data_IF_245271654521
#
_entry.id   IF_245271654521
#
_cell.length_a   1.000
_cell.length_b   1.000
_cell.length_c   1.000
_cell.angle_alpha   90.00
_cell.angle_beta   90.00
_cell.angle_gamma   90.00
#
_symmetry.space_group_name_H-M   'P 1'
#
loop_
_entity.id
_entity.type
_entity.pdbx_description
1 polymer ?
#
# COMPACT_ATOMS: atom_id res chain seq x y z
N UNK A 1 17.10 -24.06 -4.11
CA UNK A 1 15.61 -24.35 -5.50
C UNK A 1 15.71 -25.92 -6.10
N UNK A 2 14.69 -26.71 -6.03
CA UNK A 2 14.37 -28.14 -6.06
C UNK A 2 13.59 -28.28 -7.50
N UNK A 3 14.33 -29.30 -8.39
CA UNK A 3 13.80 -29.85 -9.42
C UNK A 3 12.66 -29.48 -10.00
N UNK A 4 11.44 -30.07 -8.57
CA UNK A 4 10.33 -29.92 -8.74
C UNK A 4 9.59 -28.55 -8.79
N UNK A 5 10.56 -27.67 -8.34
CA UNK A 5 9.75 -26.02 -8.46
C UNK A 5 10.66 -25.87 -10.08
N UNK A 6 11.69 -25.98 -10.45
CA UNK A 6 12.05 -25.10 -12.00
C UNK A 6 11.58 -26.24 -12.53
N UNK A 7 10.57 -27.55 -13.13
CA UNK A 7 9.78 -28.27 -13.65
C UNK A 7 8.36 -27.19 -13.90
N UNK A 8 7.95 -26.73 -12.31
CA UNK A 8 6.35 -26.25 -12.44
C UNK A 8 7.07 -24.80 -13.11
N UNK A 9 8.07 -24.31 -13.18
CA UNK A 9 8.40 -22.94 -13.84
C UNK A 9 8.63 -22.92 -15.14
N UNK A 10 8.69 -24.13 -15.54
CA UNK A 10 9.15 -24.51 -16.51
C UNK A 10 7.90 -24.28 -17.54
N UNK A 11 7.21 -25.61 -16.98
CA UNK A 11 5.92 -25.28 -17.49
C UNK A 11 4.39 -24.33 -17.17
N UNK A 12 4.57 -23.51 -16.42
CA UNK A 12 4.20 -22.21 -16.30
C UNK A 12 4.53 -21.33 -17.86
N UNK A 13 6.39 -20.92 -17.56
CA UNK A 13 6.56 -20.40 -18.80
C UNK A 13 5.71 -21.17 -20.09
N UNK A 14 5.61 -22.02 -20.40
CA UNK A 14 5.43 -22.69 -21.83
C UNK A 14 3.71 -22.64 -21.83
N UNK A 15 3.12 -22.27 -20.26
CA UNK A 15 1.66 -21.71 -20.72
C UNK A 15 1.67 -20.58 -21.09
N UNK A 16 2.08 -19.81 -20.76
CA UNK A 16 2.20 -18.23 -20.48
C UNK A 16 2.36 -18.07 -22.00
N UNK A 17 3.34 -18.88 -22.85
CA UNK A 17 4.02 -18.34 -23.87
C UNK A 17 2.61 -18.99 -24.96
N UNK A 18 2.23 -19.90 -25.02
CA UNK A 18 1.26 -20.34 -26.10
C UNK A 18 -0.13 -19.92 -25.21
N UNK A 19 -0.59 -18.99 -24.33
CA UNK A 19 -1.29 -18.27 -24.29
C UNK A 19 -1.37 -16.62 -25.18
N UNK A 20 -0.16 -16.30 -24.55
CA UNK A 20 0.30 -15.18 -25.23
C UNK A 20 0.24 -15.38 -27.19
N UNK A 21 0.80 -16.60 -28.09
CA UNK A 21 0.68 -16.75 -29.21
C UNK A 21 -1.24 -17.08 -29.63
N UNK A 22 -1.66 -17.70 -28.88
CA UNK A 22 -3.26 -17.84 -29.15
C UNK A 22 -3.99 -16.67 -29.44
N UNK A 23 -3.55 -15.66 -27.83
CA UNK A 23 -3.84 -13.95 -28.29
C UNK A 23 -3.94 -13.54 -29.28
N UNK A 24 -2.36 -13.56 -30.01
CA UNK A 24 -1.71 -12.86 -30.71
C UNK A 24 -2.83 -13.17 -32.93
N UNK A 25 -2.81 -14.67 -32.02
CA UNK A 25 -3.20 -15.31 -33.73
C UNK A 25 -4.93 -14.60 -33.46
N UNK A 26 -5.59 -14.06 -32.59
CA UNK A 26 -6.87 -13.90 -32.56
C UNK A 26 -6.91 -12.72 -33.01
N UNK A 27 -6.35 -11.61 -32.31
CA UNK A 27 -6.23 -10.82 -33.21
C UNK A 27 -5.82 -10.10 -34.48
N UNK A 28 -4.70 -10.85 -35.13
CA UNK A 28 -4.43 -11.40 -36.27
C UNK A 28 -5.57 -11.58 -37.59
N UNK A 29 -6.60 -12.65 -37.18
CA UNK A 29 -7.70 -12.97 -37.84
C UNK A 29 -8.66 -11.80 -37.90
N UNK A 30 -8.38 -10.54 -37.63
CA UNK A 30 -9.64 -9.67 -37.30
C UNK A 30 -9.54 -8.31 -38.58
N UNK A 31 -10.20 -7.87 -38.99
CA UNK A 31 -10.27 -7.12 -40.14
C UNK A 31 -9.25 -5.62 -39.13
N UNK A 32 -8.63 -5.10 -40.19
CA UNK A 32 -6.98 -3.89 -39.56
C UNK A 32 -7.86 -3.11 -38.49
N UNK A 33 -8.96 -2.80 -38.91
CA UNK A 33 -9.58 -1.64 -37.58
C UNK A 33 -9.91 -2.42 -36.46
N UNK A 34 -10.47 -3.47 -36.24
CA UNK A 34 -10.75 -3.96 -35.04
C UNK A 34 -9.25 -5.01 -34.46
N UNK A 35 -8.30 -5.02 -35.17
CA UNK A 35 -7.15 -5.45 -34.97
C UNK A 35 -6.61 -4.12 -34.07
N UNK A 36 -6.30 -2.76 -34.68
CA UNK A 36 -5.80 -1.62 -33.96
C UNK A 36 -6.19 -1.49 -32.37
N UNK A 37 -8.20 -1.56 -32.61
CA UNK A 37 -9.06 -1.41 -31.32
C UNK A 37 -8.41 -2.35 -30.15
N UNK A 38 -8.44 -3.57 -30.50
CA UNK A 38 -8.24 -4.51 -29.98
C UNK A 38 -6.48 -4.82 -29.39
N UNK A 39 -5.55 -4.37 -29.84
CA UNK A 39 -4.75 -4.09 -29.83
C UNK A 39 -3.91 -2.96 -28.70
N UNK A 40 -4.49 -2.11 -29.01
CA UNK A 40 -4.61 -0.75 -28.00
C UNK A 40 -5.38 -1.25 -26.56
N UNK A 41 -6.52 -1.69 -26.74
CA UNK A 41 -7.57 -2.23 -25.14
C UNK A 41 -6.17 -3.40 -24.74
N UNK A 42 -5.86 -4.23 -25.18
CA UNK A 42 -4.88 -5.61 -24.50
C UNK A 42 -3.74 -4.49 -23.62
N UNK A 43 -3.06 -3.45 -24.51
CA UNK A 43 -2.24 -2.51 -24.02
C UNK A 43 -2.61 -1.55 -23.11
N UNK A 44 -3.60 -1.23 -23.47
CA UNK A 44 -4.26 0.07 -22.08
C UNK A 44 -4.67 -1.41 -20.69
N UNK A 45 -5.04 -2.46 -20.85
CA UNK A 45 -4.94 -3.41 -19.48
C UNK A 45 -3.69 -3.80 -18.85
N UNK A 46 -2.62 -4.24 -19.92
CA UNK A 46 -1.28 -4.30 -19.39
C UNK A 46 -0.91 -3.30 -18.57
N UNK A 47 -1.36 -2.06 -19.30
CA UNK A 47 -0.22 -1.06 -18.67
C UNK A 47 -1.03 -0.52 -17.38
N UNK A 48 -2.42 -0.81 -17.06
CA UNK A 48 -3.13 -0.58 -16.04
C UNK A 48 -2.70 -2.15 -14.80
N UNK A 49 -2.51 -3.26 -15.26
CA UNK A 49 -2.18 -4.05 -14.31
C UNK A 49 -0.66 -3.97 -14.03
N UNK A 50 -0.11 -3.72 -15.11
CA UNK A 50 1.08 -2.96 -14.07
C UNK A 50 1.50 -1.57 -13.34
N UNK A 51 0.60 -0.98 -13.44
CA UNK A 51 0.45 0.30 -12.47
C UNK A 51 -0.38 -0.49 -11.74
N UNK A 52 -1.33 -1.56 -11.15
CA UNK A 52 -1.45 -1.74 -9.50
C UNK A 52 -0.73 -3.10 -9.35
N UNK A 53 0.24 -3.69 -9.95
CA UNK A 53 1.00 -4.46 -9.54
C UNK A 53 2.41 -3.63 -8.57
N UNK A 54 2.79 -2.40 -9.51
CA UNK A 54 3.54 -1.66 -8.50
C UNK A 54 3.05 -1.05 -7.27
N UNK A 55 1.71 -0.52 -7.28
CA UNK A 55 1.12 0.06 -6.35
C UNK A 55 1.25 -1.10 -5.42
N UNK A 56 0.67 -2.28 -5.43
CA UNK A 56 0.73 -3.15 -4.32
C UNK A 56 1.96 -3.80 -3.91
N UNK A 57 3.42 -3.66 -4.38
CA UNK A 57 4.39 -3.28 -4.16
C UNK A 57 5.31 -2.48 -3.45
N UNK A 58 4.54 -1.58 -3.57
CA UNK A 58 4.75 -0.18 -3.01
C UNK A 58 4.24 -0.08 -1.46
N UNK A 59 2.84 -1.33 -1.46
CA UNK A 59 2.30 -1.05 0.33
C UNK A 59 2.84 -2.05 0.64
N UNK A 60 3.33 -3.20 0.29
CA UNK A 60 4.56 -4.49 0.93
C UNK A 60 5.57 -3.98 1.23
N UNK A 61 6.00 -2.87 0.35
CA UNK A 61 7.31 -2.39 1.02
C UNK A 61 7.22 -1.24 2.39
N UNK A 62 5.81 -0.77 1.93
CA UNK A 62 5.70 0.13 3.36
C UNK A 62 5.20 -0.38 4.46
N UNK A 63 4.77 -1.57 4.57
CA UNK A 63 4.79 -2.58 5.25
C UNK A 63 5.70 -3.24 6.04
N UNK A 64 6.60 -4.02 5.46
CA UNK A 64 7.51 -4.59 6.14
C UNK A 64 8.25 -3.60 6.36
N UNK A 65 8.54 -2.48 6.04
CA UNK A 65 9.25 -0.93 6.96
C UNK A 65 8.83 -0.39 7.89
N UNK A 66 7.43 -0.57 8.22
CA UNK A 66 6.89 -0.63 9.77
C UNK A 66 7.05 -1.37 10.60
N UNK A 67 6.52 -2.90 10.13
CA UNK A 67 7.06 -4.07 10.67
C UNK A 67 8.61 -3.87 11.44
N UNK A 68 9.84 -3.48 10.08
CA UNK A 68 11.09 -3.18 10.93
C UNK A 68 11.00 -2.13 11.82
N UNK A 69 10.51 -0.86 11.68
CA UNK A 69 10.61 0.19 12.85
C UNK A 69 9.99 -0.44 13.93
N UNK A 70 9.23 -0.71 14.17
CA UNK A 70 8.68 -1.76 15.12
C UNK A 70 9.55 -2.40 16.19
N UNK A 71 9.49 -3.12 15.41
CA UNK A 71 10.95 -4.03 15.61
C UNK A 71 11.87 -3.81 16.45
N UNK A 72 12.55 -3.13 15.78
CA UNK A 72 14.00 -1.97 16.09
C UNK A 72 13.81 -1.20 17.74
N UNK A 73 12.49 -0.35 17.46
CA UNK A 73 12.18 0.07 18.56
C UNK A 73 11.86 -0.34 19.87
N UNK A 74 11.40 -1.49 19.34
CA UNK A 74 10.64 -2.71 20.52
C UNK A 74 11.70 -2.62 21.83
N UNK A 75 13.13 -2.23 21.56
CA UNK A 75 13.41 -2.59 23.16
C UNK A 75 13.69 -1.17 24.08
N UNK A 76 13.04 -0.13 23.57
CA UNK A 76 12.60 1.44 24.15
C UNK A 76 11.45 1.36 24.80
N UNK A 77 10.28 0.83 24.54
CA UNK A 77 8.64 0.38 25.06
C UNK A 77 8.02 -1.07 24.28
N UNK A 78 8.48 -1.83 24.80
CA UNK A 78 8.06 -3.21 24.41
C UNK A 78 6.85 -3.30 24.46
N UNK A 79 5.53 -3.00 25.58
CA UNK A 79 4.00 -2.90 25.21
C UNK A 79 3.47 -2.12 24.36
N UNK A 80 4.45 -0.77 23.96
CA UNK A 80 3.91 -0.16 23.06
C UNK A 80 4.12 -0.53 21.46
N UNK A 81 5.42 -0.82 21.31
CA UNK A 81 5.84 -0.98 20.32
C UNK A 81 5.30 -2.24 19.50
N UNK A 82 4.81 -3.48 20.79
CA UNK A 82 3.87 -4.55 20.13
C UNK A 82 2.79 -4.39 19.83
N UNK A 83 2.33 -3.49 20.40
CA UNK A 83 0.95 -3.14 19.97
C UNK A 83 0.98 -2.43 18.76
N UNK A 84 1.75 -1.52 18.30
CA UNK A 84 2.04 -1.16 16.83
C UNK A 84 2.30 -1.92 16.10
N UNK A 85 2.88 -3.38 16.43
CA UNK A 85 3.03 -3.92 15.23
C UNK A 85 2.37 -5.14 15.06
N UNK A 86 0.96 -4.95 16.36
CA UNK A 86 -0.11 -6.05 15.83
C UNK A 86 -1.10 -4.94 15.14
N UNK A 87 -0.79 -3.58 15.54
CA UNK A 87 -2.49 -2.81 14.19
C UNK A 87 -1.49 -2.72 13.51
N UNK A 88 -0.04 -2.93 12.69
CA UNK A 88 0.53 -2.63 11.89
C UNK A 88 -0.17 -4.07 11.09
N UNK A 89 0.06 -5.29 11.65
CA UNK A 89 0.07 -6.55 10.86
C UNK A 89 -1.74 -6.74 10.58
N UNK A 90 -2.47 -6.34 11.14
CA UNK A 90 -4.16 -6.53 11.37
C UNK A 90 -4.56 -5.95 10.25
N UNK A 91 -3.92 -4.30 10.21
CA UNK A 91 -4.35 -3.96 8.46
C UNK A 91 -3.64 -4.21 7.53
N UNK A 92 -2.76 -4.98 7.41
CA UNK A 92 -1.69 -5.47 6.55
C UNK A 92 -2.11 -4.43 5.07
N UNK A 93 -1.52 -5.11 4.19
CA UNK A 93 -1.82 -4.41 2.74
C UNK A 93 -2.53 -3.50 2.37
N UNK A 94 -3.77 -4.21 3.01
CA UNK A 94 -5.58 -3.12 2.90
C UNK A 94 -5.41 -1.66 3.35
N UNK A 95 -5.08 -2.13 4.76
CA UNK A 95 -4.98 -0.63 5.36
C UNK A 95 -3.49 0.23 5.16
N UNK A 96 -2.61 0.01 4.06
CA UNK A 96 -1.76 0.94 3.39
C UNK A 96 -1.90 1.38 2.51
N UNK A 97 -2.38 3.04 2.56
CA UNK A 97 -2.41 3.93 1.70
C UNK A 97 -1.77 3.64 0.59
N UNK A 98 -1.85 3.98 -0.12
CA UNK A 98 -1.26 4.38 -1.79
C UNK A 98 -0.68 5.24 -1.80
N UNK A 99 0.38 5.61 -2.82
CA UNK A 99 1.33 6.79 -2.89
C UNK A 99 1.47 7.56 -4.28
N UNK A 100 0.41 8.39 -4.31
CA UNK A 100 0.59 9.06 -5.35
C UNK A 100 1.33 10.28 -5.86
N UNK A 101 2.35 10.22 -6.91
CA UNK A 101 3.40 11.02 -7.42
C UNK A 101 2.72 12.16 -8.27
N UNK A 102 2.64 13.14 -7.65
CA UNK A 102 2.00 14.71 -7.90
C UNK A 102 3.33 14.91 -8.57
N UNK A 103 3.25 15.35 -9.86
CA UNK A 103 3.40 16.00 -10.88
C UNK A 103 3.19 16.76 -12.16
N UNK A 104 3.61 17.51 -11.35
CA UNK A 104 3.16 19.27 -12.05
C UNK A 104 4.35 19.92 -12.44
N UNK A 105 4.32 20.20 -14.34
CA UNK A 105 5.15 20.32 -15.25
C UNK A 105 6.13 21.49 -14.01
N UNK A 106 7.09 21.82 -14.07
CA UNK A 106 7.96 22.63 -13.65
C UNK A 106 8.15 22.67 -11.97
N UNK A 107 7.53 21.73 -11.32
CA UNK A 107 7.58 21.49 -9.48
C UNK A 107 8.26 20.42 -9.52
N UNK A 108 9.46 20.26 -8.41
CA UNK A 108 9.63 18.97 -7.55
C UNK A 108 8.74 18.58 -7.59
N UNK A 109 9.35 16.61 -7.89
CA UNK A 109 8.27 15.51 -7.62
C UNK A 109 8.37 15.32 -6.21
N UNK A 110 7.02 14.98 -5.89
CA UNK A 110 6.80 14.64 -4.22
C UNK A 110 5.74 13.60 -4.88
N UNK A 111 5.99 12.74 -3.48
CA UNK A 111 5.51 11.63 -2.90
C UNK A 111 4.19 12.29 -2.10
N UNK A 112 2.94 11.88 -2.29
CA UNK A 112 1.59 12.42 -1.46
C UNK A 112 1.26 10.63 -0.81
N UNK A 113 0.79 10.48 -0.32
CA UNK A 113 -0.32 9.77 0.50
C UNK A 113 -1.44 9.74 -0.08
N UNK A 114 -2.55 8.81 -0.41
CA UNK A 114 -3.78 8.72 -0.84
C UNK A 114 -4.51 8.75 0.85
N UNK A 115 -4.90 9.31 0.78
CA UNK A 115 -5.98 9.23 2.46
C UNK A 115 -7.07 7.97 2.00
N UNK A 116 -7.07 6.79 3.02
CA UNK A 116 -8.54 6.56 2.95
C UNK A 116 -9.32 6.77 3.48
N UNK A 117 -10.60 6.78 3.23
CA UNK A 117 -11.34 7.54 3.62
C UNK A 117 -11.96 6.87 4.80
N UNK A 118 -12.03 5.60 4.91
CA UNK A 118 -12.92 4.68 6.44
C UNK A 118 -11.59 4.66 7.06
N UNK A 119 -10.26 4.77 7.20
CA UNK A 119 -9.53 4.92 8.49
C UNK A 119 -9.43 5.81 9.26
N UNK A 120 -9.36 5.72 11.23
CA UNK A 120 -9.51 6.61 11.64
C UNK A 120 -8.08 7.59 11.65
N UNK A 121 -8.57 8.89 11.79
CA UNK A 121 -6.89 9.86 12.05
C UNK A 121 -6.36 9.73 12.75
N UNK A 122 -6.45 8.31 13.52
CA UNK A 122 -5.48 7.95 14.99
C UNK A 122 -4.93 7.23 14.67
N UNK A 123 -5.20 6.45 14.08
CA UNK A 123 -4.17 4.99 13.04
C UNK A 123 -3.32 6.15 11.71
N UNK A 124 -3.93 7.11 11.08
CA UNK A 124 -3.54 7.80 10.31
C UNK A 124 -1.66 8.15 11.02
N UNK A 125 -2.19 9.40 11.89
CA UNK A 125 -1.33 9.78 12.75
C UNK A 125 -0.18 9.07 13.38
N UNK A 126 -0.65 7.56 13.92
CA UNK A 126 -0.13 6.35 14.25
C UNK A 126 1.58 5.90 13.38
N UNK A 127 0.86 6.57 12.09
CA UNK A 127 1.61 5.70 10.79
C UNK A 127 2.33 6.64 10.45
N UNK A 128 2.09 8.60 10.56
CA UNK A 128 2.90 9.18 10.61
C UNK A 128 4.08 9.55 11.36
N UNK A 129 3.36 9.06 12.85
CA UNK A 129 4.74 9.02 13.92
C UNK A 129 5.82 7.69 13.95
N UNK A 130 5.08 6.73 13.25
CA UNK A 130 6.05 5.49 12.92
C UNK A 130 7.05 5.81 11.85
N UNK A 131 6.72 6.37 10.65
CA UNK A 131 7.83 6.72 9.71
C UNK A 131 8.55 7.79 10.23
N UNK A 132 8.43 8.48 10.84
CA UNK A 132 9.74 9.42 11.17
C UNK A 132 10.61 8.64 12.20
N UNK A 133 10.62 7.89 12.80
CA UNK A 133 11.45 6.64 13.19
C UNK A 133 12.56 6.77 12.46
N UNK A 134 12.13 6.23 10.89
CA UNK A 134 12.93 5.88 10.16
C UNK A 134 14.26 6.85 9.76
N UNK A 135 14.32 7.95 10.00
CA UNK A 135 15.77 8.60 10.40
C UNK A 135 16.85 8.64 11.58
N UNK A 136 15.93 8.03 13.22
CA UNK A 136 16.76 7.64 13.61
C UNK A 136 17.28 6.51 13.21
N UNK A 137 16.57 5.40 12.71
CA UNK A 137 17.47 4.00 12.27
C UNK A 137 18.43 4.63 11.08
N UNK A 138 18.45 5.87 10.48
CA UNK A 138 19.67 5.96 8.87
C UNK A 138 20.79 6.60 10.28
N UNK A 139 20.32 7.17 10.85
CA UNK A 139 21.37 8.37 11.95
C UNK A 139 22.30 7.02 12.51
N UNK A 140 21.31 6.49 13.56
CA UNK A 140 21.95 5.18 14.81
C UNK A 140 22.67 4.73 14.06
N UNK A 141 22.95 4.23 12.43
CA UNK A 141 23.40 3.19 11.49
C UNK A 141 24.52 3.66 11.00
N UNK A 142 24.93 5.32 10.84
CA UNK A 142 25.67 5.78 9.81
C UNK A 142 25.10 5.06 8.49
N UNK A 143 24.59 4.64 7.99
CA UNK A 143 24.38 4.43 6.92
C UNK A 143 24.02 5.90 5.71
N UNK A 144 25.27 6.10 5.20
CA UNK A 144 25.14 6.21 4.13
C UNK A 144 24.44 6.06 2.98
N UNK A 145 23.08 6.98 2.51
CA UNK A 145 22.28 7.16 1.51
C UNK A 145 22.71 6.63 0.40
N UNK A 146 22.98 5.51 -0.14
CA UNK A 146 23.69 5.37 -1.39
C UNK A 146 22.78 5.11 -2.87
N UNK A 147 22.71 6.07 -3.65
CA UNK A 147 21.95 5.99 -4.55
C UNK A 147 21.11 7.58 -4.64
N UNK A 148 19.71 7.59 -5.33
CA UNK A 148 19.00 8.38 -5.43
C UNK A 148 18.13 9.00 -4.40
N UNK A 149 18.83 10.26 -3.96
CA UNK A 149 17.34 10.98 -3.32
C UNK A 149 16.06 10.53 -3.24
N UNK A 150 15.42 10.39 -2.17
CA UNK A 150 14.30 9.72 -2.27
C UNK A 150 13.17 10.95 -2.84
N UNK A 151 12.50 10.71 -3.17
CA UNK A 151 11.51 11.83 -3.31
C UNK A 151 10.87 12.20 -2.06
N UNK A 152 10.61 13.25 -1.94
CA UNK A 152 9.94 14.53 -0.47
C UNK A 152 8.52 13.40 -0.48
N UNK A 153 8.61 12.98 0.92
CA UNK A 153 7.00 12.26 1.20
C UNK A 153 6.41 13.88 2.08
N UNK A 154 5.26 13.97 1.01
CA UNK A 154 4.19 15.18 1.90
C UNK A 154 2.92 13.91 2.50
N UNK A 155 2.15 14.17 3.60
CA UNK A 155 1.20 13.80 4.04
C UNK A 155 0.20 14.46 3.90
N UNK A 156 0.18 15.54 3.55
CA UNK A 156 -0.99 15.62 2.78
C UNK A 156 -1.84 15.26 1.33
N UNK A 157 -2.89 14.67 1.78
CA UNK A 157 -3.64 14.24 0.59
C UNK A 157 -3.68 14.88 -0.29
N UNK A 158 -3.19 14.80 -1.63
CA UNK A 158 -3.62 15.53 -2.89
C UNK A 158 -4.90 15.29 -3.54
N UNK A 159 -5.56 13.66 -3.37
CA UNK A 159 -6.62 13.10 -3.72
C UNK A 159 -7.12 12.17 -2.07
N UNK A 160 -8.38 12.47 -2.27
CA UNK A 160 -9.24 10.95 -1.37
C UNK A 160 -9.68 9.84 -2.39
N UNK A 161 -9.08 8.96 -1.83
CA UNK A 161 -9.41 7.60 -2.63
C UNK A 161 -11.04 7.69 -2.47
N UNK A 162 -11.05 7.58 -3.75
CA UNK A 162 -13.25 7.44 -3.63
C UNK A 162 -14.34 6.38 -3.20
N UNK A 163 -13.02 5.24 -3.66
CA UNK A 163 -13.54 3.94 -3.22
C UNK A 163 -12.55 2.80 -2.89
N UNK A 164 -12.05 2.87 -1.55
CA UNK A 164 -11.56 2.28 -1.05
C UNK A 164 -12.48 1.07 -0.51
N UNK A 165 -12.44 -0.35 -0.46
CA UNK A 165 -12.56 -1.27 0.51
C UNK A 165 -11.95 -1.21 1.95
N UNK A 166 -13.00 -0.87 2.74
CA UNK A 166 -12.92 -1.01 4.10
C UNK A 166 -12.25 -2.72 4.86
N UNK A 167 -11.41 -2.97 5.70
CA UNK A 167 -11.62 -3.85 5.93
C UNK A 167 -12.13 -4.43 7.14
N UNK A 168 -13.04 -5.53 7.18
CA UNK A 168 -14.11 -5.83 7.84
C UNK A 168 -13.37 -6.59 9.51
N UNK A 169 -13.85 -6.60 10.28
CA UNK A 169 -13.67 -7.30 11.63
C UNK A 169 -12.72 -6.14 12.72
N UNK A 170 -12.28 -4.99 12.10
CA UNK A 170 -11.90 -4.12 12.68
C UNK A 170 -11.97 -3.53 13.92
N UNK A 171 -11.12 -3.03 15.19
CA UNK A 171 -12.17 -2.33 16.02
C UNK A 171 -12.68 -1.03 15.42
N UNK A 172 -13.97 -0.68 16.75
CA UNK A 172 -14.89 0.75 15.98
C UNK A 172 -14.16 1.86 16.24
N UNK A 173 -13.31 1.83 17.15
CA UNK A 173 -12.67 3.53 16.64
C UNK A 173 -10.91 3.33 15.95
N UNK A 174 -10.97 2.47 15.26
CA UNK A 174 -9.84 2.41 13.95
C UNK A 174 -10.53 2.63 12.99
N UNK A 175 -12.03 2.84 12.54
CA UNK A 175 -12.78 3.61 11.91
C UNK A 175 -13.29 4.64 11.97
N UNK A 176 -12.92 5.74 10.67
CA UNK A 176 -13.47 7.16 10.44
C UNK A 176 -14.89 7.57 11.47
N UNK A 177 -15.04 7.94 12.11
CA UNK A 177 -16.43 8.00 12.86
C UNK A 177 -17.27 8.92 11.88
N UNK A 178 -17.03 10.25 10.81
CA UNK A 178 -17.62 10.64 9.94
C UNK A 178 -18.23 9.82 8.59
N UNK A 179 -17.22 9.02 8.53
CA UNK A 179 -17.17 7.77 7.04
C UNK A 179 -18.30 6.77 8.20
N UNK A 180 -17.62 6.31 8.78
CA UNK A 180 -18.90 4.92 9.77
C UNK A 180 -20.35 5.55 9.74
N UNK A 181 -20.52 6.91 10.56
CA UNK A 181 -22.00 6.99 10.35
C UNK A 181 -22.64 7.30 9.02
N UNK A 182 -21.84 7.10 8.06
CA UNK A 182 -22.28 7.64 6.82
C UNK A 182 -23.42 6.15 5.91
N UNK A 183 -22.64 5.22 6.66
CA UNK A 183 -23.14 3.70 5.82
C UNK A 183 -24.24 3.02 6.42
N UNK A 184 -24.94 2.23 5.36
CA UNK A 184 -26.31 2.11 5.40
C UNK A 184 -26.15 0.55 6.20
N UNK A 185 -27.36 0.36 6.94
CA UNK A 185 -27.56 -0.77 7.90
C UNK A 185 -26.63 -1.74 7.58
N UNK A 186 -26.77 -2.27 6.08
CA UNK A 186 -26.47 -3.53 6.03
C UNK A 186 -24.83 -3.19 5.58
N UNK A 187 -24.42 -2.14 5.24
CA UNK A 187 -22.92 -2.11 5.67
C UNK A 187 -21.75 -2.21 6.68
N UNK A 188 -23.27 -1.92 7.59
CA UNK A 188 -22.29 -2.02 9.04
C UNK A 188 -22.18 -3.37 9.61
N UNK A 189 -23.41 -4.00 8.94
CA UNK A 189 -23.48 -5.74 9.60
C UNK A 189 -22.32 -6.12 8.65
N UNK A 190 -21.84 -5.63 7.50
CA UNK A 190 -21.18 -6.10 6.44
C UNK A 190 -19.72 -6.38 6.94
N UNK A 191 -19.04 -5.05 7.98
CA UNK A 191 -18.15 -4.76 8.80
C UNK A 191 -17.64 -5.94 9.59
N UNK A 192 -18.66 -6.50 10.38
CA UNK A 192 -18.64 -7.39 11.50
C UNK A 192 -17.52 -6.60 12.56
N UNK A 193 -17.60 -5.39 12.82
CA UNK A 193 -17.31 -4.96 13.59
C UNK A 193 -16.45 -5.39 15.21
N UNK A 194 -15.57 -4.85 15.60
CA UNK A 194 -14.77 -5.92 16.30
C UNK A 194 -14.88 -4.95 17.78
N UNK A 195 -14.53 -4.92 18.89
CA UNK A 195 -14.12 -4.35 20.32
C UNK A 195 -13.19 -3.56 20.21
N UNK A 196 -13.56 -2.42 20.70
CA UNK A 196 -12.46 -1.42 20.30
C UNK A 196 -10.88 -1.70 21.09
N UNK A 197 -10.18 -1.58 20.50
CA UNK A 197 -8.60 -1.58 21.19
C UNK A 197 -7.70 -0.21 21.07
N UNK A 198 -6.75 0.21 22.26
CA UNK A 198 -6.48 1.28 22.45
C UNK A 198 -5.56 1.19 21.35
N UNK A 199 -5.77 2.59 20.69
CA UNK A 199 -4.62 2.67 19.60
C UNK A 199 -2.97 3.81 20.96
N UNK A 200 -1.75 3.21 20.81
CA UNK A 200 -1.16 3.74 21.37
C UNK A 200 -0.84 5.29 21.31
N UNK A 201 -0.51 6.23 21.94
CA UNK A 201 0.17 7.66 21.58
C UNK A 201 1.80 6.98 21.45
N UNK A 202 2.22 7.75 20.04
CA UNK A 202 3.55 8.21 19.35
C UNK A 202 3.67 9.35 19.01
N UNK A 203 4.74 10.23 19.72
CA UNK A 203 5.53 11.26 19.05
C UNK A 203 5.73 11.17 17.98
N UNK A 204 6.28 12.30 17.19
CA UNK A 204 7.14 12.46 15.99
C UNK A 204 8.58 12.22 16.76
N UNK A 205 9.58 11.59 15.85
CA UNK A 205 10.60 11.45 16.18
C UNK A 205 11.45 12.87 16.20
N UNK A 206 12.10 13.43 17.11
CA UNK A 206 13.00 14.57 16.21
C UNK A 206 12.29 15.60 16.96
N UNK A 207 10.42 15.65 17.03
CA UNK A 207 9.86 17.02 17.93
C UNK A 207 10.33 17.16 18.86
N UNK A 208 11.14 18.12 19.19
CA UNK A 208 11.35 19.11 20.31
C UNK A 208 9.82 19.49 21.42
N UNK A 209 9.80 19.73 22.26
CA UNK A 209 9.09 20.33 23.00
C UNK A 209 8.66 21.97 22.73
#
# INVERSE_FOLDING_TARGET
>A
MNLAALRKLCEQKLAQTHQAHRKQAMVSSCPHDRQVEMTAMLTAKDAKRQREDRMTAYRHGTLARWIKIAVQNRSQDPEKWDVIQMITQWLDVEGMSGDETDYILGTKKVVRRIELPWISPVISNLFKSIESYQSAFQEGNMLEKVGNTSLEHRWEAGRKVRKAAAIPGLPRNWYNDKWFQGLSPSAHLMLSVSKDVQVPSLELYGGAC
#
